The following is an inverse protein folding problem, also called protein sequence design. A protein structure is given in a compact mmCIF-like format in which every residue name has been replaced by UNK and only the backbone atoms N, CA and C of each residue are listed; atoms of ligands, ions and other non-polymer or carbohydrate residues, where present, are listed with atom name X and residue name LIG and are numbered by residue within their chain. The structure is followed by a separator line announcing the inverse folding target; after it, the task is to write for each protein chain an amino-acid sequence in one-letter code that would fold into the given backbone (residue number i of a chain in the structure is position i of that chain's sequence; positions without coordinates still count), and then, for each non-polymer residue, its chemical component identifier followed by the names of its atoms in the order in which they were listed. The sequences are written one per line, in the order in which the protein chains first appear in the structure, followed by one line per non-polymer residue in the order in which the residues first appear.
data_IF_599517015892
#
_entry.id   IF_599517015892
#
_cell.length_a   1.000
_cell.length_b   1.000
_cell.length_c   1.000
_cell.angle_alpha   90.00
_cell.angle_beta   90.00
_cell.angle_gamma   90.00
#
_symmetry.space_group_name_H-M   'P 1'
#
loop_
_entity.id
_entity.type
_entity.pdbx_description
1 polymer ?
2 polymer ?
3 non-polymer ?
4 non-polymer ?
5 water ?
#
# COMPACT_ATOMS: atom_id res chain seq x y z
N UNK A 4 -3.50 -16.54 0.20
CA UNK A 4 -3.46 -15.07 0.25
C UNK A 4 -4.47 -14.43 -0.68
N UNK A 5 -4.63 -13.12 -0.57
CA UNK A 5 -5.63 -12.43 -1.38
C UNK A 5 -5.15 -11.01 -1.70
N UNK A 6 -5.77 -10.42 -2.73
CA UNK A 6 -5.52 -9.04 -3.14
C UNK A 6 -6.57 -8.11 -2.52
N UNK A 7 -6.12 -6.94 -2.09
CA UNK A 7 -7.05 -5.92 -1.61
C UNK A 7 -7.79 -5.28 -2.77
N UNK A 8 -7.07 -4.63 -3.67
CA UNK A 8 -7.65 -4.00 -4.83
C UNK A 8 -8.48 -2.74 -4.63
N UNK A 9 -8.54 -2.20 -3.41
CA UNK A 9 -9.33 -1.02 -3.13
C UNK A 9 -8.93 0.16 -4.01
N UNK A 10 -9.92 0.81 -4.63
CA UNK A 10 -9.69 2.02 -5.41
C UNK A 10 -9.89 3.22 -4.49
N UNK A 11 -8.93 4.13 -4.52
CA UNK A 11 -8.88 5.21 -3.56
C UNK A 11 -9.87 6.32 -3.92
N UNK A 12 -10.43 6.94 -2.88
CA UNK A 12 -11.32 8.08 -2.99
C UNK A 12 -10.54 9.39 -3.06
N UNK A 13 -11.24 10.45 -3.45
CA UNK A 13 -10.66 11.79 -3.47
C UNK A 13 -10.19 12.18 -2.08
N UNK A 14 -8.91 12.54 -1.95
CA UNK A 14 -8.35 12.97 -0.68
C UNK A 14 -7.85 11.85 0.23
N UNK A 15 -7.91 10.59 -0.21
CA UNK A 15 -7.62 9.46 0.68
C UNK A 15 -6.12 9.25 0.84
N UNK A 16 -5.62 9.12 2.06
CA UNK A 16 -4.19 8.83 2.25
C UNK A 16 -3.83 7.44 1.73
N UNK A 17 -2.65 7.35 1.14
CA UNK A 17 -2.10 6.08 0.68
C UNK A 17 -0.66 6.01 1.18
N UNK A 18 -0.18 4.78 1.39
CA UNK A 18 1.07 4.53 2.06
C UNK A 18 1.99 3.65 1.23
N UNK A 19 3.20 4.16 0.95
CA UNK A 19 4.25 3.35 0.39
C UNK A 19 5.29 3.10 1.49
N UNK A 20 6.12 2.11 1.27
CA UNK A 20 7.22 1.80 2.16
C UNK A 20 8.52 2.04 1.42
N UNK A 21 9.33 2.98 1.92
CA UNK A 21 10.59 3.28 1.28
C UNK A 21 11.54 2.10 1.34
N UNK A 22 11.38 1.24 2.34
CA UNK A 22 12.27 0.10 2.47
C UNK A 22 11.84 -1.05 1.56
N UNK A 23 10.53 -1.24 1.36
CA UNK A 23 10.08 -2.47 0.70
C UNK A 23 9.45 -2.27 -0.66
N UNK A 24 8.98 -1.07 -1.00
CA UNK A 24 8.28 -0.90 -2.27
C UNK A 24 9.23 -1.15 -3.44
N UNK A 25 8.75 -1.92 -4.44
CA UNK A 25 9.56 -2.12 -5.64
C UNK A 25 9.64 -0.83 -6.45
N UNK A 26 8.60 -0.02 -6.42
CA UNK A 26 8.51 1.22 -7.16
C UNK A 26 7.78 2.24 -6.30
N UNK A 27 8.05 3.54 -6.45
CA UNK A 27 7.36 4.50 -5.58
C UNK A 27 5.86 4.58 -5.81
N UNK A 28 5.34 3.98 -6.90
CA UNK A 28 3.89 3.96 -7.10
C UNK A 28 3.21 2.83 -6.37
N UNK A 29 3.98 1.93 -5.72
CA UNK A 29 3.38 0.83 -4.93
C UNK A 29 2.89 1.37 -3.59
N UNK A 30 1.61 1.14 -3.28
CA UNK A 30 0.98 1.76 -2.12
C UNK A 30 -0.03 0.81 -1.47
N UNK A 31 -0.35 1.13 -0.22
CA UNK A 31 -1.36 0.44 0.57
C UNK A 31 -2.40 1.44 1.07
N UNK A 32 -3.64 1.02 1.11
CA UNK A 32 -4.67 1.78 1.81
C UNK A 32 -4.35 1.78 3.32
N UNK A 33 -4.99 2.69 4.05
CA UNK A 33 -4.63 2.83 5.47
C UNK A 33 -4.91 1.56 6.25
N UNK A 34 -6.02 0.86 5.97
CA UNK A 34 -6.33 -0.37 6.70
C UNK A 34 -5.25 -1.42 6.49
N UNK A 35 -4.81 -1.61 5.24
CA UNK A 35 -3.77 -2.60 4.97
C UNK A 35 -2.44 -2.16 5.57
N UNK A 36 -2.12 -0.87 5.44
CA UNK A 36 -0.90 -0.34 6.04
C UNK A 36 -0.83 -0.64 7.52
N UNK A 37 -1.89 -0.30 8.26
CA UNK A 37 -1.89 -0.49 9.72
C UNK A 37 -1.90 -1.95 10.13
N UNK A 38 -2.28 -2.85 9.23
CA UNK A 38 -2.18 -4.28 9.42
C UNK A 38 -0.94 -4.94 8.86
N UNK A 39 0.04 -4.16 8.42
CA UNK A 39 1.21 -4.67 7.72
C UNK A 39 2.49 -4.43 8.52
N UNK A 40 3.54 -5.15 8.12
CA UNK A 40 4.84 -4.94 8.74
C UNK A 40 5.38 -3.54 8.48
N UNK A 41 4.89 -2.87 7.43
CA UNK A 41 5.45 -1.59 7.02
C UNK A 41 5.09 -0.46 7.96
N UNK A 42 4.12 -0.66 8.86
CA UNK A 42 3.81 0.37 9.85
C UNK A 42 4.99 0.64 10.76
N UNK A 43 5.95 -0.27 10.83
CA UNK A 43 7.17 -0.11 11.61
C UNK A 43 8.37 0.26 10.75
N UNK A 44 8.16 0.60 9.48
CA UNK A 44 9.24 0.88 8.52
C UNK A 44 9.23 2.37 8.17
N UNK A 45 10.10 2.74 7.23
CA UNK A 45 10.18 4.13 6.76
C UNK A 45 9.09 4.35 5.72
N UNK A 46 7.90 4.67 6.17
CA UNK A 46 6.77 4.80 5.25
C UNK A 46 6.68 6.22 4.69
N UNK A 47 5.97 6.34 3.57
CA UNK A 47 5.72 7.60 2.87
C UNK A 47 4.26 7.70 2.52
N UNK A 48 3.61 8.81 2.86
CA UNK A 48 2.19 9.00 2.56
C UNK A 48 2.05 9.92 1.34
N UNK A 49 1.16 9.55 0.42
CA UNK A 49 0.74 10.38 -0.70
C UNK A 49 -0.79 10.38 -0.74
N UNK A 50 -1.38 11.56 -0.87
CA UNK A 50 -2.83 11.68 -0.93
C UNK A 50 -3.32 11.43 -2.35
N UNK A 51 -4.30 10.55 -2.49
CA UNK A 51 -4.95 10.34 -3.78
C UNK A 51 -5.85 11.50 -4.12
N UNK A 52 -5.78 11.94 -5.38
CA UNK A 52 -6.72 12.88 -5.96
C UNK A 52 -8.02 12.24 -6.38
N UNK A 53 -8.18 10.94 -6.13
CA UNK A 53 -9.28 10.16 -6.64
C UNK A 53 -8.75 9.20 -7.69
N UNK A 54 -8.73 7.91 -7.35
CA UNK A 54 -8.19 6.89 -8.24
C UNK A 54 -6.88 6.33 -7.71
N UNK A 55 -6.32 5.41 -8.48
CA UNK A 55 -5.28 4.54 -7.98
C UNK A 55 -5.88 3.44 -7.14
N UNK A 56 -5.07 2.44 -6.79
CA UNK A 56 -5.58 1.31 -6.03
C UNK A 56 -4.50 0.68 -5.14
N UNK A 57 -4.98 0.03 -4.09
CA UNK A 57 -4.12 -0.62 -3.11
C UNK A 57 -3.45 -1.87 -3.69
N UNK A 58 -2.14 -2.00 -3.43
CA UNK A 58 -1.33 -3.12 -3.94
C UNK A 58 -1.11 -4.21 -2.90
N UNK A 59 -1.92 -4.23 -1.83
CA UNK A 59 -1.78 -5.29 -0.85
C UNK A 59 -2.07 -6.65 -1.51
N UNK A 60 -1.21 -7.63 -1.26
CA UNK A 60 -1.33 -8.96 -1.85
C UNK A 60 -0.58 -9.16 -3.15
N UNK A 61 -0.05 -8.10 -3.74
CA UNK A 61 0.70 -8.17 -5.00
C UNK A 61 2.15 -8.51 -4.67
N UNK A 62 2.51 -9.79 -4.86
CA UNK A 62 3.83 -10.24 -4.44
C UNK A 62 4.96 -9.71 -5.31
N UNK A 63 4.64 -9.04 -6.42
CA UNK A 63 5.64 -8.38 -7.25
C UNK A 63 5.84 -6.91 -6.90
N UNK A 64 5.03 -6.36 -5.98
CA UNK A 64 5.11 -4.94 -5.65
C UNK A 64 5.94 -4.68 -4.40
N UNK A 65 6.29 -5.73 -3.64
CA UNK A 65 6.88 -5.57 -2.31
C UNK A 65 8.06 -6.52 -2.15
N UNK A 66 9.20 -5.99 -1.68
CA UNK A 66 10.36 -6.84 -1.45
C UNK A 66 10.16 -7.78 -0.26
N UNK A 67 9.34 -7.37 0.70
CA UNK A 67 8.88 -8.26 1.76
C UNK A 67 7.55 -7.69 2.25
N UNK A 68 6.79 -8.52 2.95
CA UNK A 68 5.51 -8.12 3.49
C UNK A 68 4.50 -7.70 2.45
N UNK A 69 4.22 -8.56 1.46
CA UNK A 69 3.23 -8.19 0.46
C UNK A 69 1.82 -8.21 0.97
N UNK A 70 1.53 -8.90 2.06
CA UNK A 70 0.18 -9.01 2.60
C UNK A 70 0.10 -8.34 3.97
N UNK A 71 -1.11 -7.95 4.33
CA UNK A 71 -1.42 -7.46 5.67
C UNK A 71 -2.20 -8.55 6.43
N UNK A 72 -2.48 -8.26 7.71
CA UNK A 72 -3.17 -9.24 8.55
C UNK A 72 -4.51 -9.65 7.96
N UNK A 73 -5.19 -8.72 7.29
CA UNK A 73 -6.52 -8.95 6.75
C UNK A 73 -6.50 -9.81 5.51
N UNK A 74 -5.45 -9.69 4.69
CA UNK A 74 -5.39 -10.37 3.39
C UNK A 74 -4.46 -11.57 3.35
N UNK A 75 -3.69 -11.82 4.40
CA UNK A 75 -2.79 -12.96 4.44
C UNK A 75 -3.61 -14.23 4.38
N UNK B 1 -1.61 0.52 -7.59
CA UNK B 1 -0.59 1.56 -7.67
C UNK B 1 -1.26 2.92 -7.74
N UNK B 2 -0.48 3.98 -7.52
CA UNK B 2 -0.98 5.34 -7.65
C UNK B 2 0.03 6.18 -8.41
N UNK B 3 -0.47 7.19 -9.12
CA UNK B 3 0.34 8.11 -9.91
C UNK B 3 -0.23 9.51 -9.76
N UNK B 4 0.60 10.44 -9.29
CA UNK B 4 0.19 11.83 -9.11
C UNK B 4 0.19 12.58 -10.45
#
# INVERSE_FOLDING_TARGET
GPLGSLCGRVFKVGEPTYSCRDCAVDPTCVLCMECFLGSIHRDHRYRMTTSGGGGFCDCGDTEAWKEGPYCQKHEL
HIFS
#
